data_IF_485641208905
#
_entry.id   IF_485641208905
#
_cell.length_a   1.000
_cell.length_b   1.000
_cell.length_c   1.000
_cell.angle_alpha   90.00
_cell.angle_beta   90.00
_cell.angle_gamma   90.00
#
_symmetry.space_group_name_H-M   'P 1'
#
loop_
_entity.id
_entity.type
_entity.pdbx_description
1 polymer ?
#
# COMPACT_ATOMS: atom_id res chain seq x y z
N UNK A 1 -31.34 -15.96 24.77
CA UNK A 1 -30.24 -16.21 25.03
C UNK A 1 -29.92 -16.08 23.65
N UNK A 2 -28.57 -15.67 24.24
CA UNK A 2 -27.42 -15.04 23.43
C UNK A 2 -26.90 -15.68 22.91
N UNK A 3 -26.48 -16.05 21.42
CA UNK A 3 -25.75 -16.50 20.36
C UNK A 3 -24.47 -15.82 20.35
N UNK A 4 -23.05 -15.90 20.88
CA UNK A 4 -21.97 -15.30 20.88
C UNK A 4 -21.31 -15.61 19.65
N UNK A 5 -21.68 -14.89 18.36
CA UNK A 5 -20.83 -15.00 17.11
C UNK A 5 -19.49 -14.54 16.86
N UNK A 6 -18.44 -14.61 18.29
CA UNK A 6 -17.28 -14.71 18.39
C UNK A 6 -16.78 -15.56 17.83
N UNK A 7 -15.92 -14.77 16.35
CA UNK A 7 -15.02 -15.88 15.88
C UNK A 7 -15.04 -16.80 14.35
N UNK A 8 -16.15 -16.09 13.59
CA UNK A 8 -15.40 -16.02 11.86
C UNK A 8 -15.90 -15.21 11.05
N UNK A 9 -15.14 -13.94 11.23
CA UNK A 9 -14.89 -12.95 10.67
C UNK A 9 -13.40 -13.14 9.63
N UNK A 10 -12.10 -13.89 10.22
CA UNK A 10 -10.70 -13.53 9.71
C UNK A 10 -10.10 -14.34 8.66
N UNK A 11 -11.26 -14.77 7.77
CA UNK A 11 -10.87 -15.34 6.58
C UNK A 11 -11.20 -15.38 5.20
N UNK A 12 -11.67 -13.90 4.72
CA UNK A 12 -11.55 -13.40 3.27
C UNK A 12 -11.22 -11.94 3.52
N UNK A 13 -10.25 -11.40 3.79
CA UNK A 13 -9.68 -9.84 4.06
C UNK A 13 -8.62 -9.70 3.81
N UNK A 14 -8.50 -9.63 2.38
CA UNK A 14 -6.87 -9.56 1.95
C UNK A 14 -6.38 -7.88 2.21
N UNK A 15 -5.82 -8.04 3.16
CA UNK A 15 -4.91 -6.35 3.83
C UNK A 15 -4.96 -5.17 2.57
N UNK A 16 -6.09 -4.07 3.27
CA UNK A 16 -6.34 -3.16 2.42
C UNK A 16 -4.73 -1.88 2.60
N UNK A 17 -3.84 -1.70 1.95
CA UNK A 17 -3.16 -0.87 1.95
C UNK A 17 -3.71 0.28 2.47
N UNK A 18 -2.52 0.61 3.58
CA UNK A 18 -2.58 1.71 4.41
C UNK A 18 -2.20 3.33 4.17
N UNK A 19 -2.19 4.12 4.26
CA UNK A 19 -1.20 5.53 4.45
C UNK A 19 0.18 5.48 4.59
N UNK A 20 0.25 4.90 5.78
CA UNK A 20 1.60 4.33 6.08
C UNK A 20 2.49 3.33 4.89
N UNK A 21 1.75 2.60 4.34
CA UNK A 21 2.68 1.62 3.97
C UNK A 21 2.43 2.07 2.29
N UNK A 22 1.83 3.06 1.89
CA UNK A 22 1.95 3.69 0.84
C UNK A 22 3.03 4.74 0.42
N UNK A 23 2.96 5.69 1.41
CA UNK A 23 4.06 6.86 1.91
C UNK A 23 5.52 6.01 1.89
N UNK A 24 5.40 4.91 2.62
CA UNK A 24 6.70 4.45 2.52
C UNK A 24 7.50 3.55 1.38
N UNK A 25 6.73 2.73 0.60
CA UNK A 25 6.83 2.27 -0.88
C UNK A 25 7.26 3.50 -1.48
N UNK A 26 6.04 4.63 -1.74
CA UNK A 26 6.80 5.66 -2.46
C UNK A 26 8.30 6.33 -2.22
N UNK A 27 8.53 6.51 -0.96
CA UNK A 27 9.89 6.80 -0.43
C UNK A 27 11.09 5.82 -0.54
N UNK A 28 10.27 4.67 -0.82
CA UNK A 28 11.48 3.42 -0.98
C UNK A 28 11.92 3.53 -2.67
N UNK A 29 10.76 3.77 -3.28
CA UNK A 29 10.80 3.90 -5.22
C UNK A 29 11.91 5.41 -5.15
N UNK A 30 12.19 6.47 -4.21
CA UNK A 30 12.53 7.58 -4.29
C UNK A 30 11.46 8.64 -4.99
N UNK A 31 10.69 8.02 -5.35
CA UNK A 31 9.96 8.79 -5.44
C UNK A 31 8.81 10.29 -4.81
N UNK A 32 9.10 11.82 -5.56
CA UNK A 32 8.45 12.97 -5.10
C UNK A 32 6.70 12.18 -5.61
N UNK A 33 5.97 12.76 -4.92
CA UNK A 33 4.37 12.89 -5.11
C UNK A 33 4.18 13.04 -6.61
N UNK A 34 4.79 14.29 -6.99
CA UNK A 34 4.40 14.92 -8.61
C UNK A 34 4.64 13.81 -9.75
N UNK A 35 6.11 12.93 -8.55
CA UNK A 35 6.24 11.85 -10.04
C UNK A 35 5.74 10.76 -9.98
N UNK A 36 5.10 10.13 -8.60
CA UNK A 36 4.33 9.10 -8.42
C UNK A 36 2.91 9.40 -9.20
N UNK A 37 2.51 10.48 -8.66
CA UNK A 37 0.97 11.56 -9.42
C UNK A 37 0.86 11.12 -11.29
N UNK A 38 2.27 11.42 -11.67
CA UNK A 38 2.45 11.71 -13.23
C UNK A 38 2.63 9.89 -13.68
N UNK A 39 3.31 8.89 -13.13
CA UNK A 39 3.10 7.56 -13.52
C UNK A 39 2.02 6.99 -12.94
N UNK A 40 0.96 7.20 -12.06
CA UNK A 40 -0.40 6.79 -11.94
C UNK A 40 -1.69 7.51 -12.70
N UNK A 41 -0.88 8.23 -13.39
CA UNK A 41 -1.83 9.29 -13.89
C UNK A 41 -3.25 10.05 -13.36
N UNK A 42 -2.52 10.31 -11.83
CA UNK A 42 -3.45 11.07 -11.41
C UNK A 42 -2.64 12.68 -11.08
N UNK A 43 -3.71 13.16 -10.35
CA UNK A 43 -3.04 14.40 -9.98
C UNK A 43 -2.27 14.23 -8.24
N UNK A 44 -1.64 15.30 -8.42
CA UNK A 44 -0.45 15.53 -7.15
C UNK A 44 -1.48 15.27 -5.38
N UNK A 45 -2.66 16.25 -5.62
CA UNK A 45 -3.20 16.27 -4.76
C UNK A 45 -4.27 14.96 -4.35
N UNK A 46 -4.34 13.75 -5.14
CA UNK A 46 -5.00 13.03 -5.07
C UNK A 46 -3.96 12.16 -4.39
N UNK A 47 -2.41 11.99 -4.16
CA UNK A 47 -1.75 11.54 -3.50
C UNK A 47 -1.42 11.97 -2.12
N UNK A 48 -1.25 13.24 -2.09
CA UNK A 48 -1.77 13.80 -1.19
C UNK A 48 -2.82 13.69 -0.06
N UNK A 49 -3.90 13.01 -0.39
CA UNK A 49 -5.44 12.66 -0.24
C UNK A 49 -5.08 11.42 0.95
N UNK A 50 -4.34 10.43 -0.19
CA UNK A 50 -4.20 9.00 0.43
C UNK A 50 -3.52 9.23 1.62
N UNK A 51 -2.06 9.68 1.47
CA UNK A 51 -1.03 9.76 2.39
C UNK A 51 -1.31 10.53 3.79
N UNK A 52 -2.56 10.93 3.84
CA UNK A 52 -2.94 11.95 4.67
C UNK A 52 -3.86 10.77 5.52
N UNK A 53 -4.38 10.09 4.80
CA UNK A 53 -5.56 9.21 4.80
C UNK A 53 -6.96 9.30 4.79
N UNK A 54 -7.01 10.75 3.97
CA UNK A 54 -8.29 11.65 3.99
C UNK A 54 -9.36 10.34 3.00
N UNK A 55 -8.55 10.04 2.02
CA UNK A 55 -9.20 8.77 1.34
C UNK A 55 -8.79 7.35 1.37
N UNK A 56 -9.45 5.96 1.16
CA UNK A 56 -8.85 4.98 1.01
C UNK A 56 -7.82 4.86 -0.15
N UNK A 57 -7.10 4.27 -0.19
CA UNK A 57 -6.03 4.03 -1.42
C UNK A 57 -7.18 3.00 -2.14
N UNK A 58 -7.35 3.53 -3.60
CA UNK A 58 -7.82 2.08 -4.87
C UNK A 58 -7.12 0.96 -4.35
N UNK A 59 -7.83 0.09 -5.13
CA UNK A 59 -6.71 -1.36 -5.16
C UNK A 59 -5.90 -1.39 -6.71
N UNK A 60 -6.25 -0.80 -7.81
CA UNK A 60 -5.79 -0.13 -8.41
C UNK A 60 -4.58 0.31 -8.09
N UNK A 61 -4.40 1.38 -7.65
CA UNK A 61 -3.17 2.38 -7.30
C UNK A 61 -2.51 1.54 -6.45
N UNK A 62 -3.18 0.62 -5.25
CA UNK A 62 -2.39 -0.30 -4.57
C UNK A 62 -1.52 -1.27 -5.11
N UNK A 63 -2.04 -2.16 -6.32
CA UNK A 63 -1.46 -2.95 -7.47
C UNK A 63 -0.43 -2.15 -7.83
N UNK A 64 -0.55 -1.03 -8.72
CA UNK A 64 0.25 -0.22 -9.33
C UNK A 64 1.57 0.31 -8.76
N UNK A 65 1.82 0.82 -7.41
CA UNK A 65 2.90 0.76 -6.62
C UNK A 65 3.42 -0.63 -6.39
N UNK A 66 2.21 -1.38 -6.15
CA UNK A 66 3.37 -2.60 -5.45
C UNK A 66 3.96 -3.20 -7.01
N UNK A 67 3.97 -3.16 -8.14
CA UNK A 67 4.23 -3.83 -9.31
C UNK A 67 5.70 -2.74 -9.64
N UNK A 68 5.58 -1.44 -9.33
CA UNK A 68 6.45 -0.24 -9.37
C UNK A 68 7.66 -0.72 -8.72
N UNK A 69 7.30 -1.31 -7.20
CA UNK A 69 8.38 -1.56 -6.33
C UNK A 69 8.65 -2.77 -6.34
N UNK A 70 8.26 -3.85 -7.32
CA UNK A 70 8.67 -5.34 -7.52
C UNK A 70 9.74 -5.00 -8.64
N UNK A 71 9.25 -4.19 -9.94
CA UNK A 71 10.38 -3.67 -10.79
C UNK A 71 11.23 -3.13 -10.29
N UNK A 72 11.59 -2.33 -9.50
CA UNK A 72 12.90 -1.62 -8.86
C UNK A 72 13.68 -2.49 -8.53
N UNK A 73 12.91 -3.40 -7.68
CA UNK A 73 13.96 -4.27 -6.85
C UNK A 73 14.41 -5.62 -7.81
N UNK A 74 14.17 -6.06 -8.85
CA UNK A 74 14.78 -6.98 -9.33
C UNK A 74 15.85 -7.97 -9.24
N UNK A 75 15.76 -8.06 -8.08
CA UNK A 75 16.15 -9.42 -7.04
C UNK A 75 15.11 -10.01 -6.52
N UNK A 76 15.10 -11.28 -6.44
CA UNK A 76 13.43 -12.56 -5.78
C UNK A 76 14.24 -12.14 -4.45
N UNK A 77 13.36 -10.89 -3.42
CA UNK A 77 13.41 -11.20 -2.30
C UNK A 77 12.06 -11.39 -1.95
N UNK A 78 11.53 -12.11 -1.45
CA UNK A 78 9.91 -11.96 -0.89
C UNK A 78 9.31 -11.02 0.01
N UNK A 79 8.28 -10.89 -0.23
CA UNK A 79 7.44 -9.69 0.39
C UNK A 79 7.81 -9.53 1.95
N UNK A 80 7.72 -10.79 2.67
CA UNK A 80 7.48 -11.56 4.25
C UNK A 80 8.76 -11.04 4.57
N UNK A 81 9.96 -10.95 3.99
CA UNK A 81 11.35 -10.63 4.25
C UNK A 81 10.93 -9.06 4.46
N UNK A 82 10.49 -8.48 3.82
CA UNK A 82 10.61 -6.90 3.22
C UNK A 82 9.96 -6.49 4.99
N UNK A 83 9.04 -7.35 5.05
CA UNK A 83 8.65 -6.75 6.33
C UNK A 83 9.32 -6.46 7.94
N UNK A 84 9.85 -7.50 7.85
CA UNK A 84 10.84 -8.50 8.75
C UNK A 84 11.98 -7.24 9.26
N UNK A 85 12.45 -6.90 7.74
CA UNK A 85 13.56 -5.92 8.12
C UNK A 85 13.39 -4.94 8.02
N UNK A 86 12.01 -3.96 7.64
CA UNK A 86 11.36 -3.08 8.04
C UNK A 86 11.38 -2.14 9.77
N UNK A 87 10.89 -3.57 10.63
CA UNK A 87 10.33 -3.32 12.12
C UNK A 87 9.22 -2.87 11.94
N UNK A 88 8.24 -3.34 11.34
CA UNK A 88 6.60 -3.06 11.10
C UNK A 88 5.99 -4.33 11.86
#
# INVERSE_FOLDING_TARGET
>A
MSFAIDGLGHHVVQDIMTKKEFKLLRGLLGLSQGKLAKELGVTIRTITRWERGEFAIPRIAELAIRNLFRETLKETTPWEKIKKELVL
#
